data_IF_626959615835
#
_entry.id   IF_626959615835
#
_cell.length_a   1.000
_cell.length_b   1.000
_cell.length_c   1.000
_cell.angle_alpha   90.00
_cell.angle_beta   90.00
_cell.angle_gamma   90.00
#
_symmetry.space_group_name_H-M   'P 1'
#
loop_
_entity.id
_entity.type
_entity.pdbx_description
1 polymer ?
#
# COMPACT_ATOMS: atom_id res chain seq x y z
N UNK A 1 -29.14 9.24 -11.53
CA UNK A 1 -27.87 8.98 -11.90
C UNK A 1 -27.12 8.39 -13.08
N UNK A 2 -26.64 9.98 -13.64
CA UNK A 2 -26.17 9.73 -14.97
C UNK A 2 -25.12 9.05 -15.11
N UNK A 3 -24.95 7.95 -15.53
CA UNK A 3 -23.79 6.54 -15.84
C UNK A 3 -22.70 7.98 -16.79
N UNK A 4 -21.99 8.24 -16.81
CA UNK A 4 -20.89 8.96 -17.25
C UNK A 4 -20.37 8.32 -18.31
N UNK A 5 -21.06 8.20 -19.51
CA UNK A 5 -20.37 7.23 -20.29
C UNK A 5 -18.39 7.34 -20.26
N UNK A 6 -18.11 6.49 -19.93
CA UNK A 6 -16.25 6.66 -19.82
C UNK A 6 -16.34 6.31 -21.37
N UNK A 7 -15.14 7.48 -21.74
CA UNK A 7 -14.39 7.29 -23.16
C UNK A 7 -13.66 5.48 -22.95
N UNK A 8 -13.49 5.28 -24.15
CA UNK A 8 -12.11 4.22 -23.94
C UNK A 8 -10.72 4.41 -23.67
N UNK A 9 -10.34 5.94 -24.01
CA UNK A 9 -9.34 6.43 -23.38
C UNK A 9 -9.35 6.63 -21.67
N UNK A 10 -10.29 6.78 -20.78
CA UNK A 10 -10.61 7.03 -19.04
C UNK A 10 -10.35 5.31 -19.29
N UNK A 11 -10.55 4.07 -19.36
CA UNK A 11 -10.77 3.50 -19.26
C UNK A 11 -9.64 2.16 -19.38
N UNK A 12 -8.93 2.58 -20.56
CA UNK A 12 -7.63 2.41 -20.72
C UNK A 12 -6.64 2.53 -19.38
N UNK A 13 -6.65 4.09 -18.99
CA UNK A 13 -6.06 5.00 -18.34
C UNK A 13 -5.92 4.38 -16.75
N UNK A 14 -6.98 4.25 -16.59
CA UNK A 14 -7.91 3.45 -14.83
C UNK A 14 -7.25 2.03 -15.04
N UNK A 15 -7.27 1.05 -16.13
CA UNK A 15 -6.83 0.02 -15.94
C UNK A 15 -5.24 -0.04 -15.77
N UNK A 16 -4.69 1.28 -16.32
CA UNK A 16 -3.09 1.24 -16.65
C UNK A 16 -2.58 1.51 -15.58
N UNK A 17 -3.26 2.42 -14.64
CA UNK A 17 -3.09 3.15 -13.06
C UNK A 17 -3.18 1.96 -12.11
N UNK A 18 -4.27 0.89 -12.34
CA UNK A 18 -4.44 0.15 -11.45
C UNK A 18 -3.65 -0.90 -11.69
N UNK A 19 -3.12 -1.04 -12.65
CA UNK A 19 -1.95 -2.43 -12.94
C UNK A 19 -0.32 -1.86 -12.30
N UNK A 20 -0.39 -0.43 -12.55
CA UNK A 20 1.15 0.14 -12.04
C UNK A 20 0.86 -0.15 -9.91
N UNK A 21 -0.12 0.38 -9.95
CA UNK A 21 -0.48 0.52 -8.37
C UNK A 21 -0.26 -0.66 -7.93
N UNK A 22 -1.35 -1.85 -8.57
CA UNK A 22 -0.94 -3.43 -8.39
C UNK A 22 0.81 -3.86 -8.11
N UNK A 23 1.37 -3.47 -9.38
CA UNK A 23 2.97 -3.93 -9.51
C UNK A 23 3.43 -3.46 -8.04
N UNK A 24 3.47 -2.04 -7.50
CA UNK A 24 3.83 -1.22 -6.99
C UNK A 24 3.78 -2.22 -5.25
N UNK A 25 2.31 -2.46 -5.10
CA UNK A 25 2.09 -3.73 -3.78
C UNK A 25 3.05 -5.05 -3.76
N UNK A 26 3.28 -5.10 -5.02
CA UNK A 26 4.26 -6.51 -4.84
C UNK A 26 5.69 -5.98 -4.82
N UNK A 27 5.94 -5.14 -5.70
CA UNK A 27 7.41 -4.70 -5.51
C UNK A 27 7.81 -4.48 -4.60
N UNK A 28 6.96 -3.41 -3.27
CA UNK A 28 7.42 -2.97 -2.14
C UNK A 28 8.47 -4.23 -1.31
N UNK A 29 7.24 -5.06 -1.07
CA UNK A 29 8.15 -6.50 0.01
C UNK A 29 9.29 -7.21 -0.86
N UNK A 30 8.76 -7.58 -2.10
CA UNK A 30 10.42 -8.06 -3.00
C UNK A 30 11.65 -7.10 -2.61
N UNK A 31 11.24 -5.87 -2.43
CA UNK A 31 12.67 -5.07 -2.65
C UNK A 31 13.40 -4.62 -1.15
N UNK A 32 12.30 -4.44 -0.41
CA UNK A 32 12.99 -4.94 0.92
C UNK A 32 14.13 -5.84 1.67
N UNK A 33 13.66 -6.93 1.32
CA UNK A 33 15.21 -8.11 1.78
C UNK A 33 16.27 -7.74 1.52
N UNK A 34 16.82 -6.93 0.44
CA UNK A 34 18.15 -6.97 0.23
C UNK A 34 18.04 -5.77 1.07
N UNK A 35 16.82 -4.51 0.90
CA UNK A 35 17.81 -3.63 2.29
C UNK A 35 17.69 -3.35 3.56
N UNK A 36 17.27 -4.33 3.86
CA UNK A 36 16.56 -5.18 5.45
C UNK A 36 18.73 -4.76 6.55
N UNK A 37 19.51 -4.76 5.93
CA UNK A 37 20.78 -4.70 6.21
C UNK A 37 21.00 -3.59 6.44
N UNK A 38 20.62 -2.45 5.65
CA UNK A 38 21.29 -1.42 5.39
C UNK A 38 20.01 -0.47 6.47
N UNK A 39 18.90 -0.63 6.46
CA UNK A 39 17.68 0.00 6.96
C UNK A 39 18.24 -0.57 8.87
N UNK A 40 18.92 -1.43 9.10
CA UNK A 40 18.96 -1.69 10.59
C UNK A 40 20.33 -1.55 10.92
N UNK A 41 21.03 -0.85 9.99
CA UNK A 41 22.15 0.02 10.02
C UNK A 41 22.14 1.71 10.37
N UNK A 42 21.42 1.74 9.30
CA UNK A 42 21.06 3.65 9.38
C UNK A 42 20.05 4.00 10.38
N UNK A 43 19.13 2.92 10.64
CA UNK A 43 18.52 2.91 12.46
C UNK A 43 18.96 2.42 13.70
N UNK A 44 20.44 2.31 13.86
CA UNK A 44 21.09 1.49 14.74
C UNK A 44 19.88 0.19 15.76
N UNK A 45 19.43 -0.73 15.18
CA UNK A 45 18.41 -1.75 15.37
C UNK A 45 19.67 -2.91 15.84
N UNK A 46 19.73 -2.98 16.90
CA UNK A 46 20.14 -4.83 17.34
C UNK A 46 20.46 -6.01 16.56
N UNK A 47 19.07 -5.69 15.50
CA UNK A 47 19.06 -6.97 15.16
C UNK A 47 18.34 -6.73 13.74
N UNK A 48 18.44 -7.22 12.29
CA UNK A 48 17.75 -7.34 11.25
C UNK A 48 16.02 -8.14 11.60
N UNK A 49 16.16 -8.68 12.31
CA UNK A 49 14.70 -9.29 12.78
C UNK A 49 13.93 -7.96 13.13
N UNK A 50 14.51 -6.99 13.96
CA UNK A 50 13.36 -5.73 13.78
C UNK A 50 12.97 -5.32 12.49
N UNK A 51 14.33 -4.81 11.17
CA UNK A 51 13.70 -4.28 10.68
C UNK A 51 12.55 -5.29 9.77
N UNK A 52 12.78 -6.30 9.77
CA UNK A 52 11.86 -7.51 8.89
C UNK A 52 10.34 -7.12 9.88
N UNK A 53 10.35 -6.55 10.55
CA UNK A 53 8.65 -6.07 11.17
C UNK A 53 7.71 -5.30 10.37
N UNK A 54 8.69 -4.53 9.49
CA UNK A 54 8.14 -3.98 8.45
C UNK A 54 7.26 -4.16 7.63
N UNK A 55 7.63 -5.75 7.37
CA UNK A 55 6.87 -6.43 6.25
C UNK A 55 6.12 -6.82 7.29
N UNK A 56 6.16 -7.66 8.39
CA UNK A 56 5.11 -8.27 9.20
C UNK A 56 4.42 -7.21 9.77
N UNK A 57 4.33 -6.39 9.70
CA UNK A 57 3.17 -5.16 10.32
C UNK A 57 2.35 -4.90 8.82
N UNK A 58 3.17 -4.63 7.90
CA UNK A 58 2.48 -4.66 6.30
C UNK A 58 1.68 -5.96 6.53
N UNK A 59 1.67 -6.84 6.25
CA UNK A 59 1.23 -8.26 5.91
C UNK A 59 0.39 -8.02 6.63
N UNK A 60 0.43 -8.04 8.66
CA UNK A 60 -1.04 -8.54 9.41
C UNK A 60 -2.23 -7.31 9.10
N UNK A 61 -1.55 -6.03 8.67
CA UNK A 61 -2.18 -4.89 7.91
C UNK A 61 -3.18 -5.45 6.77
N UNK A 62 -2.29 -6.07 6.03
CA UNK A 62 -3.17 -6.61 4.75
C UNK A 62 -4.21 -7.42 5.17
N UNK A 63 -3.84 -8.50 6.12
CA UNK A 63 -4.84 -9.42 6.41
C UNK A 63 -6.27 -9.25 7.11
N UNK A 64 -5.85 -8.08 7.85
CA UNK A 64 -6.92 -7.85 8.74
C UNK A 64 -7.70 -7.04 8.25
N UNK A 65 -7.25 -5.97 7.17
CA UNK A 65 -8.24 -4.99 6.15
C UNK A 65 -8.60 -5.81 5.10
N UNK A 66 -8.13 -6.76 4.54
CA UNK A 66 -8.28 -7.59 3.56
C UNK A 66 -9.84 -7.74 3.34
N UNK A 67 -10.49 -8.69 4.15
CA UNK A 67 -12.00 -8.73 4.25
C UNK A 67 -13.10 -8.35 4.67
N UNK A 68 -12.70 -7.21 5.58
CA UNK A 68 -13.71 -5.94 5.86
C UNK A 68 -13.76 -5.09 4.81
N UNK A 69 -12.57 -4.93 4.32
CA UNK A 69 -12.78 -3.79 3.19
C UNK A 69 -13.50 -4.58 2.03
N UNK A 70 -13.26 -5.54 1.49
CA UNK A 70 -13.94 -6.21 0.94
C UNK A 70 -15.44 -6.33 1.02
N UNK A 71 -15.75 -6.98 1.68
CA UNK A 71 -17.10 -6.68 2.35
C UNK A 71 -17.80 -5.33 2.44
N UNK A 72 -17.59 -4.22 2.78
CA UNK A 72 -17.43 -2.97 2.76
C UNK A 72 -17.80 -2.29 1.35
N UNK A 73 -16.56 -3.09 0.44
CA UNK A 73 -16.99 -2.62 -0.92
C UNK A 73 -17.95 -2.83 -1.56
N UNK A 74 -18.63 -4.03 -1.30
CA UNK A 74 -20.21 -4.06 -1.89
C UNK A 74 -20.93 -3.31 -1.29
N UNK A 75 -20.75 -2.17 -0.03
CA UNK A 75 -21.89 -1.65 0.48
C UNK A 75 -21.79 -0.44 0.32
N UNK A 76 -20.74 0.14 -0.38
CA UNK A 76 -20.30 1.39 -0.19
C UNK A 76 -20.13 2.26 -1.70
N UNK A 77 -19.92 3.01 -1.81
CA UNK A 77 -18.90 3.57 -3.02
C UNK A 77 -17.94 2.81 -3.59
N UNK A 78 -17.75 2.26 -4.63
CA UNK A 78 -16.31 1.75 -5.10
C UNK A 78 -15.58 2.97 -5.13
N UNK A 79 -15.52 4.01 -5.61
CA UNK A 79 -15.02 5.11 -6.20
C UNK A 79 -14.21 5.85 -4.92
N UNK A 80 -15.30 6.07 -3.79
CA UNK A 80 -14.86 6.47 -2.82
C UNK A 80 -13.71 5.66 -2.17
N UNK A 81 -14.72 4.45 -1.80
CA UNK A 81 -13.49 3.57 -1.02
C UNK A 81 -12.21 3.47 -1.72
N UNK A 82 -11.67 3.38 -3.27
CA UNK A 82 -11.00 3.58 -3.71
C UNK A 82 -10.14 4.75 -3.14
N UNK A 83 -10.52 6.00 -3.62
CA UNK A 83 -10.03 7.30 -3.37
C UNK A 83 -8.96 7.39 -1.97
N UNK A 84 -10.34 6.82 -0.74
CA UNK A 84 -9.57 6.92 0.66
C UNK A 84 -8.33 6.21 0.51
N UNK A 85 -8.73 4.53 -0.21
CA UNK A 85 -7.80 3.49 0.76
C UNK A 85 -6.32 4.06 -0.43
N UNK A 86 -6.08 4.57 -1.54
CA UNK A 86 -5.34 4.99 -1.69
C UNK A 86 -4.49 6.09 -1.43
N UNK A 87 -5.30 7.53 -0.66
CA UNK A 87 -5.07 8.34 0.34
C UNK A 87 -4.17 8.40 1.13
N UNK A 88 -4.87 6.92 2.08
CA UNK A 88 -4.35 6.42 3.15
C UNK A 88 -2.90 5.86 2.91
N UNK A 89 -3.17 5.42 2.24
CA UNK A 89 -1.72 4.45 1.52
C UNK A 89 -0.60 5.16 1.10
N UNK A 90 -1.15 5.76 0.08
CA UNK A 90 0.39 6.87 0.19
C UNK A 90 0.56 7.83 1.05
N UNK A 91 -0.77 8.54 2.25
CA UNK A 91 0.73 9.49 3.21
C UNK A 91 0.67 8.05 3.98
N UNK A 92 0.82 7.32 4.35
CA UNK A 92 1.19 6.13 4.82
C UNK A 92 2.75 5.67 4.44
N UNK A 93 2.88 5.38 3.20
CA UNK A 93 4.21 5.82 2.77
C UNK A 93 5.26 6.93 2.53
N UNK A 94 4.50 8.07 2.28
CA UNK A 94 5.19 9.29 3.13
C UNK A 94 5.68 9.60 3.91
N UNK A 95 4.76 9.17 5.35
CA UNK A 95 5.32 9.25 6.95
C UNK A 95 6.18 8.05 7.32
N UNK A 96 6.14 7.33 6.49
CA UNK A 96 7.00 6.00 6.97
C UNK A 96 8.53 6.46 6.22
N UNK A 97 8.65 7.20 4.96
CA UNK A 97 9.79 7.43 4.66
C UNK A 97 10.42 8.69 5.06
N UNK A 98 9.57 9.55 6.31
CA UNK A 98 10.10 10.73 6.93
C UNK A 98 10.40 9.92 8.37
N UNK A 99 9.96 8.89 8.95
CA UNK A 99 10.07 8.59 10.23
C UNK A 99 11.45 8.74 10.44
N UNK A 100 11.75 9.31 11.71
CA UNK A 100 13.04 9.40 11.95
C UNK A 100 13.63 8.13 13.00
N UNK A 101 13.12 7.43 13.51
CA UNK A 101 13.28 6.42 14.02
C UNK A 101 11.86 5.11 13.91
N UNK A 102 12.20 3.41 14.50
CA UNK A 102 11.86 2.62 14.66
C UNK A 102 11.21 2.59 15.98
N UNK A 103 10.93 3.29 16.74
CA UNK A 103 9.91 3.44 17.43
C UNK A 103 9.12 4.15 18.03
#
# INVERSE_FOLDING_TARGET
MARIAETEGQRRTTLFLCAVLHAFTHLYPTVLPPLYYQIARDLELSGVWLATLLVSAQSLAYCLAGLPLGLLADRVSRKWLMFWGLAINGAAFVALGLAPSYT
#
